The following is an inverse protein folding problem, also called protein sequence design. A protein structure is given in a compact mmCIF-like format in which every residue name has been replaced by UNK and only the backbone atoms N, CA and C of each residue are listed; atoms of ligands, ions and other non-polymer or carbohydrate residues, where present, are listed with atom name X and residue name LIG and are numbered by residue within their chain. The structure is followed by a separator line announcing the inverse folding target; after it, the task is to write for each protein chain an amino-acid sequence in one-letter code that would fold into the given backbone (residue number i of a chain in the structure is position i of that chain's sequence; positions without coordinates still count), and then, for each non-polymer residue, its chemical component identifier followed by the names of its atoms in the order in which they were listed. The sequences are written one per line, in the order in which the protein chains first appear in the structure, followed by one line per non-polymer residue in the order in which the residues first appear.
data_IF_708673030821
#
_entry.id   IF_708673030821
#
_cell.length_a   1.000
_cell.length_b   1.000
_cell.length_c   1.000
_cell.angle_alpha   90.00
_cell.angle_beta   90.00
_cell.angle_gamma   90.00
#
_symmetry.space_group_name_H-M   'P 1'
#
loop_
_entity.id
_entity.type
_entity.pdbx_description
1 polymer ?
#
# COMPACT_ATOMS: atom_id res chain seq x y z
N UNK A 1 52.18 37.53 36.64
CA UNK A 1 51.50 36.97 35.46
C UNK A 1 50.41 35.81 35.73
N UNK A 2 49.67 35.52 35.62
CA UNK A 2 48.76 34.50 35.32
C UNK A 2 48.05 33.97 34.59
N UNK A 3 48.35 33.03 33.82
CA UNK A 3 47.79 32.74 32.45
C UNK A 3 46.51 32.01 32.96
N UNK A 4 45.18 32.14 32.26
CA UNK A 4 44.33 31.50 32.65
C UNK A 4 44.04 30.48 31.02
N UNK A 5 44.09 29.26 31.28
CA UNK A 5 43.72 27.79 30.35
C UNK A 5 42.36 27.93 30.27
N UNK A 6 41.65 28.30 28.74
CA UNK A 6 40.34 27.76 28.33
C UNK A 6 40.41 26.84 28.15
N UNK A 7 39.83 25.23 28.64
CA UNK A 7 39.57 23.87 27.85
C UNK A 7 37.89 24.66 27.58
N UNK A 8 38.02 24.79 25.82
CA UNK A 8 37.07 24.62 25.04
C UNK A 8 36.48 23.29 24.80
N UNK A 9 35.54 22.37 25.39
CA UNK A 9 35.15 21.07 25.48
C UNK A 9 34.01 21.07 24.42
N UNK A 10 34.80 20.45 23.74
CA UNK A 10 33.89 20.24 22.14
C UNK A 10 32.93 19.18 22.36
N UNK A 11 31.64 19.41 23.51
CA UNK A 11 30.89 17.79 23.29
C UNK A 11 29.90 17.65 21.83
N UNK A 12 30.18 16.44 20.81
CA UNK A 12 29.74 16.06 19.84
C UNK A 12 28.61 15.26 19.99
N UNK A 13 27.93 16.09 20.28
CA UNK A 13 26.48 14.60 20.19
C UNK A 13 26.18 14.68 19.03
N UNK A 14 26.74 13.25 19.57
CA UNK A 14 26.64 11.98 18.27
C UNK A 14 24.89 11.71 17.86
N UNK A 15 23.91 12.53 17.00
CA UNK A 15 22.87 11.92 16.41
C UNK A 15 22.27 10.55 16.08
N UNK A 16 22.09 9.69 16.99
CA UNK A 16 21.76 8.36 16.61
C UNK A 16 20.23 8.66 15.39
N UNK A 17 20.40 9.11 14.48
CA UNK A 17 19.43 8.87 13.55
C UNK A 17 18.54 7.49 13.58
N UNK A 18 17.95 6.96 14.68
CA UNK A 18 16.91 5.91 14.60
C UNK A 18 15.79 5.97 13.31
N UNK A 19 16.37 5.28 12.18
CA UNK A 19 15.26 4.55 11.15
C UNK A 19 14.01 4.12 11.94
N UNK A 20 12.87 4.97 11.78
CA UNK A 20 11.64 4.47 12.33
C UNK A 20 10.80 3.99 11.15
N UNK A 21 11.33 2.34 11.38
CA UNK A 21 10.49 1.75 10.59
C UNK A 21 8.48 1.30 10.86
N UNK A 22 8.04 2.38 10.42
CA UNK A 22 6.38 2.67 10.78
C UNK A 22 5.81 1.82 10.35
N UNK A 23 5.77 0.94 9.19
CA UNK A 23 5.07 -0.04 8.65
C UNK A 23 5.20 -0.93 8.42
N UNK A 24 5.30 -2.23 8.63
CA UNK A 24 5.66 -3.69 8.62
C UNK A 24 4.76 -4.38 7.78
N UNK A 25 5.44 -4.93 6.32
CA UNK A 25 4.32 -5.46 5.44
C UNK A 25 4.97 -6.60 5.08
N UNK A 26 3.84 -8.12 5.41
CA UNK A 26 4.68 -9.59 4.53
C UNK A 26 5.27 -9.58 3.29
N UNK A 27 6.40 -9.89 3.11
CA UNK A 27 6.93 -9.81 1.46
C UNK A 27 6.07 -10.95 0.80
N UNK A 28 5.93 -10.28 -0.19
CA UNK A 28 5.41 -11.05 -1.50
C UNK A 28 6.48 -10.77 -2.72
N UNK A 29 6.40 -11.86 -3.60
CA UNK A 29 7.04 -12.08 -4.79
C UNK A 29 6.04 -11.42 -5.60
N UNK A 30 6.79 -11.44 -6.88
CA UNK A 30 5.34 -11.37 -7.66
C UNK A 30 4.65 -12.00 -8.33
N UNK A 31 4.97 -13.22 -7.84
CA UNK A 31 4.40 -14.19 -8.30
C UNK A 31 2.76 -14.42 -7.36
N UNK A 32 3.04 -14.26 -6.04
CA UNK A 32 2.49 -14.31 -4.83
C UNK A 32 1.62 -12.98 -4.78
N UNK A 33 1.97 -11.94 -5.20
CA UNK A 33 1.02 -10.95 -5.33
C UNK A 33 0.15 -11.07 -6.99
N UNK A 34 0.37 -11.64 -7.75
CA UNK A 34 -0.07 -12.05 -8.56
C UNK A 34 -1.32 -13.03 -8.70
N UNK A 35 -0.84 -13.93 -7.64
CA UNK A 35 -2.16 -15.15 -6.82
C UNK A 35 -2.86 -14.33 -6.21
N UNK A 36 -2.43 -13.64 -5.03
CA UNK A 36 -3.19 -13.17 -3.89
C UNK A 36 -4.67 -12.32 -4.66
N UNK A 37 -3.95 -11.03 -5.93
CA UNK A 37 -4.84 -10.02 -6.24
C UNK A 37 -5.98 -10.72 -6.71
N UNK A 38 -6.97 -10.31 -6.70
CA UNK A 38 -8.68 -10.74 -7.65
C UNK A 38 -8.35 -9.42 -8.52
N UNK A 39 -7.46 -8.71 -8.47
CA UNK A 39 -8.36 -7.57 -9.76
C UNK A 39 -6.76 -7.16 -10.33
N UNK A 40 -5.94 -7.39 -11.38
CA UNK A 40 -4.63 -6.46 -11.85
C UNK A 40 -5.00 -5.89 -12.49
N UNK A 41 -5.12 -4.33 -12.70
CA UNK A 41 -5.08 -3.38 -13.46
C UNK A 41 -4.23 -2.63 -14.33
N UNK A 42 -3.90 -1.92 -15.11
CA UNK A 42 -3.11 -0.82 -15.82
C UNK A 42 -4.15 0.23 -15.71
N UNK A 43 -3.76 1.75 -15.98
CA UNK A 43 -4.57 2.73 -15.52
C UNK A 43 -4.13 4.15 -15.36
N UNK A 44 -4.69 5.14 -15.55
CA UNK A 44 -4.09 6.99 -15.43
C UNK A 44 -5.28 6.75 -13.61
N UNK A 45 -4.50 7.69 -13.25
CA UNK A 45 -4.96 8.49 -11.47
C UNK A 45 -5.71 9.15 -11.86
N UNK A 46 -7.46 9.04 -12.14
CA UNK A 46 -8.55 10.40 -12.68
C UNK A 46 -8.57 11.08 -11.28
N UNK A 47 -9.13 10.70 -10.31
CA UNK A 47 -9.18 11.54 -9.32
C UNK A 47 -8.61 11.06 -8.05
N UNK A 48 -8.15 12.10 -6.94
CA UNK A 48 -7.30 11.64 -5.26
C UNK A 48 -8.43 12.78 -4.48
N UNK A 49 -9.29 11.64 -3.35
CA UNK A 49 -10.37 12.59 -2.55
C UNK A 49 -10.00 12.35 -1.38
N UNK A 50 -10.60 12.78 -0.33
CA UNK A 50 -10.56 12.45 0.52
C UNK A 50 -11.91 12.38 1.68
N UNK A 51 -12.57 11.31 2.27
CA UNK A 51 -13.17 11.72 2.70
C UNK A 51 -14.02 10.94 3.88
N UNK A 52 -14.42 11.40 4.88
CA UNK A 52 -14.99 10.44 6.33
C UNK A 52 -15.47 8.76 6.01
N UNK A 53 -14.60 8.07 6.81
CA UNK A 53 -15.13 6.76 6.95
C UNK A 53 -16.14 6.36 8.25
N UNK A 54 -17.68 6.76 8.05
CA UNK A 54 -18.16 6.41 9.23
C UNK A 54 -17.97 5.67 10.04
N UNK A 55 -17.61 4.38 9.99
CA UNK A 55 -17.47 3.32 10.70
C UNK A 55 -16.85 3.49 11.94
N UNK A 56 -15.68 4.46 11.96
CA UNK A 56 -14.48 4.40 12.98
C UNK A 56 -14.36 6.08 13.02
N UNK A 57 -14.81 6.98 12.16
CA UNK A 57 -14.40 8.67 12.10
C UNK A 57 -12.63 8.44 11.81
N UNK A 58 -12.60 8.35 10.98
CA UNK A 58 -10.99 7.97 10.27
C UNK A 58 -11.01 8.78 8.74
N UNK A 59 -10.23 9.35 8.56
CA UNK A 59 -9.89 9.73 7.03
C UNK A 59 -9.76 8.75 6.42
N UNK A 60 -9.85 8.88 5.15
CA UNK A 60 -9.77 7.55 3.89
C UNK A 60 -9.44 8.73 3.19
N UNK A 61 -8.37 7.80 2.47
CA UNK A 61 -7.99 8.67 0.78
C UNK A 61 -9.15 7.83 -0.17
N UNK A 62 -9.50 8.42 -1.42
CA UNK A 62 -10.42 7.75 -2.47
C UNK A 62 -9.87 8.03 -4.17
N UNK A 63 -8.80 7.00 -4.52
CA UNK A 63 -8.22 7.04 -5.49
C UNK A 63 -9.56 6.53 -6.63
N UNK A 64 -9.71 7.23 -7.73
CA UNK A 64 -10.21 6.47 -8.76
C UNK A 64 -9.18 6.31 -9.92
N UNK A 65 -9.04 5.15 -10.63
CA UNK A 65 -8.60 4.70 -11.55
C UNK A 65 -9.02 4.80 -13.23
N UNK A 66 -8.86 5.38 -13.96
CA UNK A 66 -9.30 4.75 -15.66
C UNK A 66 -8.69 4.01 -16.32
N UNK A 67 -9.29 2.76 -15.87
CA UNK A 67 -8.57 1.56 -16.42
C UNK A 67 -7.76 1.68 -17.96
N UNK A 68 -7.31 0.81 -18.99
CA UNK A 68 -6.60 0.93 -19.74
C UNK A 68 -6.65 -0.61 -19.96
N UNK A 69 -5.84 -1.18 -19.04
CA UNK A 69 -5.86 -2.83 -19.10
C UNK A 69 -5.93 -3.41 -18.13
N UNK A 70 -6.30 -4.77 -18.55
CA UNK A 70 -6.71 -5.93 -17.10
C UNK A 70 -5.89 -6.73 -17.24
N UNK A 71 -4.78 -7.04 -16.28
CA UNK A 71 -4.01 -7.95 -16.80
C UNK A 71 -4.63 -9.26 -16.11
N UNK A 72 -5.24 -8.93 -14.95
CA UNK A 72 -6.00 -10.34 -14.29
C UNK A 72 -7.50 -9.34 -13.82
N UNK A 73 -8.19 -10.62 -13.56
CA UNK A 73 -9.88 -10.61 -13.43
C UNK A 73 -10.79 -9.88 -14.45
N UNK A 74 -11.92 -9.49 -14.29
CA UNK A 74 -12.72 -8.60 -15.00
C UNK A 74 -13.12 -7.36 -15.26
N UNK A 75 -12.70 -6.90 -16.65
CA UNK A 75 -13.10 -5.07 -16.73
C UNK A 75 -14.41 -4.52 -16.13
N UNK A 76 -14.45 -3.65 -15.16
CA UNK A 76 -15.58 -3.35 -14.76
C UNK A 76 -16.38 -2.54 -15.74
N UNK A 77 -17.51 -2.39 -15.71
CA UNK A 77 -18.81 -1.77 -17.11
C UNK A 77 -18.31 -0.24 -16.84
N UNK A 78 -17.71 0.39 -15.85
CA UNK A 78 -17.84 1.68 -15.77
C UNK A 78 -15.85 1.71 -16.69
N UNK A 79 -15.07 1.07 -16.92
CA UNK A 79 -13.45 1.03 -16.85
C UNK A 79 -13.17 2.04 -15.75
N UNK A 80 -13.68 2.29 -14.51
CA UNK A 80 -12.91 2.79 -13.58
C UNK A 80 -13.20 1.60 -12.41
N UNK A 81 -12.19 1.79 -11.17
CA UNK A 81 -12.01 1.39 -10.35
C UNK A 81 -11.48 2.58 -8.94
N UNK A 82 -12.42 2.36 -8.05
CA UNK A 82 -12.00 2.91 -6.79
C UNK A 82 -11.38 2.15 -5.73
N UNK A 83 -9.87 2.67 -5.13
CA UNK A 83 -9.23 2.18 -4.18
C UNK A 83 -9.26 2.96 -3.27
N UNK A 84 -10.10 2.30 -2.31
CA UNK A 84 -9.78 2.94 -0.38
C UNK A 84 -8.20 3.04 0.15
N UNK A 85 -7.87 4.24 0.68
CA UNK A 85 -6.51 4.01 1.48
C UNK A 85 -6.77 4.62 2.62
N UNK A 86 -5.99 4.13 3.81
CA UNK A 86 -6.40 4.56 5.37
C UNK A 86 -5.73 5.95 4.99
N UNK A 87 -6.07 6.84 5.86
CA UNK A 87 -5.23 8.16 5.84
C UNK A 87 -5.45 9.49 5.16
N UNK A 88 -5.08 10.59 5.15
CA UNK A 88 -5.55 11.59 4.19
C UNK A 88 -6.20 12.52 5.16
N UNK A 89 -5.85 14.07 4.59
CA UNK A 89 -6.51 15.13 5.15
C UNK A 89 -7.72 16.02 4.63
N UNK A 90 -8.27 16.51 5.63
CA UNK A 90 -10.10 16.79 5.76
C UNK A 90 -9.88 18.06 6.58
N UNK A 91 -10.15 19.43 5.41
CA UNK A 91 -10.00 20.46 6.23
C UNK A 91 -8.24 20.94 7.40
N UNK A 92 -7.91 20.53 8.42
CA UNK A 92 -7.44 20.65 9.14
C UNK A 92 -6.95 19.60 9.87
N UNK A 93 -7.78 18.61 10.09
CA UNK A 93 -7.19 16.99 10.04
C UNK A 93 -6.51 16.60 9.24
N UNK A 94 -5.42 15.66 9.80
CA UNK A 94 -4.42 15.15 8.82
C UNK A 94 -3.91 14.05 9.72
N UNK A 95 -4.55 12.59 8.83
CA UNK A 95 -4.90 11.63 9.18
C UNK A 95 -3.28 10.82 8.58
N UNK A 96 -2.36 11.00 8.93
CA UNK A 96 -1.05 10.57 8.63
C UNK A 96 -0.91 8.68 8.80
N UNK A 97 -0.87 7.73 7.81
CA UNK A 97 -0.20 6.85 7.95
C UNK A 97 0.89 6.50 7.09
N UNK A 98 1.98 6.17 7.47
CA UNK A 98 3.12 5.54 6.96
C UNK A 98 3.10 4.36 6.40
N UNK A 99 4.07 4.57 4.97
CA UNK A 99 4.17 3.29 4.19
C UNK A 99 3.00 3.60 3.15
N UNK A 100 1.91 3.86 3.15
CA UNK A 100 1.17 3.95 2.26
C UNK A 100 1.30 4.59 0.95
N UNK A 101 0.72 4.13 -0.15
CA UNK A 101 1.33 4.55 -1.62
C UNK A 101 0.99 6.38 -1.82
N UNK A 102 1.88 6.79 -2.46
CA UNK A 102 1.58 8.23 -2.76
C UNK A 102 0.89 8.61 -4.08
N UNK A 103 0.13 9.25 -4.15
CA UNK A 103 -0.78 9.39 -5.46
C UNK A 103 -0.38 10.79 -6.50
N UNK A 104 -0.55 10.77 -6.89
CA UNK A 104 -0.47 11.93 -8.19
C UNK A 104 -1.78 12.28 -9.41
N UNK A 105 -2.38 12.94 -9.51
CA UNK A 105 -3.15 13.18 -10.79
C UNK A 105 -2.55 13.01 -11.79
N UNK A 106 -3.06 11.71 -12.75
CA UNK A 106 -2.84 11.74 -14.04
C UNK A 106 -1.21 10.86 -14.08
N UNK A 107 -0.91 10.08 -12.95
CA UNK A 107 0.07 8.83 -12.88
C UNK A 107 -0.76 8.16 -13.49
N UNK A 108 0.58 7.20 -14.25
CA UNK A 108 0.59 5.67 -14.94
C UNK A 108 0.63 5.03 -14.20
N UNK A 109 -0.32 4.12 -13.59
CA UNK A 109 0.02 2.81 -12.65
C UNK A 109 -0.70 1.56 -13.14
N UNK A 110 0.16 0.30 -12.08
CA UNK A 110 -0.40 -0.98 -12.20
C UNK A 110 -0.35 -1.28 -10.96
N UNK A 111 -2.03 -1.58 -10.42
CA UNK A 111 -2.10 -1.88 -9.67
C UNK A 111 -2.60 -3.43 -9.32
N UNK A 112 -1.89 -4.27 -8.29
CA UNK A 112 -2.39 -5.31 -7.23
C UNK A 112 -3.36 -4.91 -6.17
N UNK A 113 -5.03 -5.21 -6.96
CA UNK A 113 -5.93 -5.20 -5.96
C UNK A 113 -6.63 -5.70 -5.43
N UNK A 114 -7.34 -6.18 -3.80
CA UNK A 114 -8.81 -7.07 -3.85
C UNK A 114 -9.47 -5.87 -3.23
N UNK A 115 -11.02 -6.68 -3.33
CA UNK A 115 -11.80 -6.25 -3.17
C UNK A 115 -12.11 -6.03 -1.13
N UNK A 116 -12.65 -4.50 -0.84
CA UNK A 116 -12.57 -4.22 0.12
C UNK A 116 -13.85 -4.99 0.66
N UNK A 117 -14.25 -5.62 1.29
CA UNK A 117 -15.26 -6.62 2.40
C UNK A 117 -15.70 -6.05 3.31
N UNK A 118 -16.49 -4.97 3.04
CA UNK A 118 -17.11 -4.24 4.34
C UNK A 118 -18.18 -3.89 3.72
N UNK A 119 -19.31 -4.08 5.07
CA UNK A 119 -21.01 -3.69 4.15
C UNK A 119 -21.04 -2.21 4.07
N UNK A 120 -21.65 -2.07 3.04
CA UNK A 120 -22.00 -0.59 2.98
C UNK A 120 -20.95 -0.18 1.85
N UNK A 121 -20.01 -0.57 1.33
CA UNK A 121 -18.71 -0.18 0.68
C UNK A 121 -18.29 -1.36 -0.46
N UNK A 122 -19.41 -1.53 -0.93
CA UNK A 122 -19.45 -3.00 -2.18
C UNK A 122 -19.14 -1.89 -3.51
N UNK A 123 -17.94 -2.37 -4.10
CA UNK A 123 -17.36 -2.24 -5.47
C UNK A 123 -16.09 -1.54 -4.99
N UNK A 124 -15.31 -1.00 -3.77
CA UNK A 124 -14.09 -0.58 -3.52
C UNK A 124 -13.72 -1.51 -3.48
N UNK A 125 -12.07 -0.70 -3.82
CA UNK A 125 -10.86 -2.22 -3.40
C UNK A 125 -9.95 -1.31 -2.51
N UNK A 126 -8.85 -2.34 -2.40
CA UNK A 126 -7.78 -1.99 -1.16
C UNK A 126 -6.62 -2.21 -2.15
N UNK A 127 -5.33 -1.57 -2.00
CA UNK A 127 -3.90 -2.09 -2.96
C UNK A 127 -3.60 -3.09 -2.16
N UNK A 128 -3.32 -3.82 -2.37
CA UNK A 128 -2.72 -5.45 -1.99
C UNK A 128 -1.27 -5.02 -1.32
N UNK A 129 -1.36 -5.03 -0.18
CA UNK A 129 -0.53 -5.02 1.27
C UNK A 129 -0.40 -3.59 1.20
N UNK A 130 -0.04 -2.93 2.30
CA UNK A 130 0.13 -1.49 2.25
C UNK A 130 1.39 -1.14 1.85
N UNK A 131 1.09 -0.20 0.29
CA UNK A 131 2.14 0.40 -0.06
C UNK A 131 3.15 -0.89 -1.15
N UNK A 132 2.83 -1.71 -1.24
CA UNK A 132 3.12 -3.04 -2.16
C UNK A 132 2.78 -3.31 -3.15
N UNK A 133 1.75 -2.87 -4.08
CA UNK A 133 1.06 -3.52 -4.83
C UNK A 133 1.12 -2.14 -5.64
N UNK A 134 1.37 -0.76 -5.46
CA UNK A 134 1.21 -0.08 -6.60
C UNK A 134 2.64 -0.08 -7.17
N UNK A 135 2.62 -0.35 -8.53
CA UNK A 135 4.05 -0.24 -9.95
C UNK A 135 3.94 0.93 -10.56
N UNK A 136 4.63 2.20 -10.86
CA UNK A 136 4.33 3.43 -11.33
C UNK A 136 5.26 3.20 -12.59
N UNK A 137 4.32 3.89 -13.90
CA UNK A 137 5.07 3.53 -15.51
C UNK A 137 5.69 5.00 -15.82
N UNK A 138 6.70 4.88 -15.91
CA UNK A 138 7.68 6.15 -16.34
C UNK A 138 8.01 5.92 -17.93
N UNK A 139 7.98 7.21 -18.45
CA UNK A 139 8.47 7.05 -19.63
C UNK A 139 10.03 7.80 -19.73
N UNK A 140 10.77 6.79 -20.25
CA UNK A 140 11.81 6.91 -21.06
C UNK A 140 12.60 6.86 -22.52
N UNK A 141 12.65 7.75 -23.57
CA UNK A 141 12.82 7.57 -24.74
C UNK A 141 11.53 7.24 -25.30
N UNK A 142 10.23 7.51 -25.40
CA UNK A 142 9.07 7.07 -25.66
C UNK A 142 8.69 5.38 -25.28
N UNK A 143 9.85 4.92 -24.60
CA UNK A 143 9.28 3.79 -23.60
C UNK A 143 8.92 3.78 -22.66
N UNK A 144 7.71 3.10 -22.10
CA UNK A 144 7.62 2.85 -21.01
C UNK A 144 8.29 1.46 -20.12
N UNK A 145 8.31 2.09 -18.61
CA UNK A 145 9.24 1.07 -17.88
C UNK A 145 8.50 0.92 -16.38
N UNK A 146 8.64 -0.19 -15.92
CA UNK A 146 8.01 0.21 -14.51
C UNK A 146 9.04 0.25 -13.17
N UNK A 147 8.25 0.66 -11.95
CA UNK A 147 9.20 0.70 -11.37
C UNK A 147 8.56 0.54 -10.32
N UNK A 148 9.13 0.21 -9.16
CA UNK A 148 8.61 0.25 -7.71
C UNK A 148 9.47 0.03 -6.31
N UNK A 149 8.70 1.43 -5.85
CA UNK A 149 9.78 1.65 -4.95
C UNK A 149 8.74 1.77 -3.56
N UNK A 150 8.60 0.54 -2.67
CA UNK A 150 7.68 0.94 -1.48
C UNK A 150 8.28 1.53 -0.59
N UNK A 151 7.59 2.16 0.14
CA UNK A 151 8.17 3.04 1.59
C UNK A 151 8.00 1.98 3.01
N UNK A 152 7.88 0.79 2.64
CA UNK A 152 7.85 -0.31 4.06
C UNK A 152 8.72 -0.93 4.56
N UNK A 153 8.73 -1.19 5.58
CA UNK A 153 9.47 -2.57 6.15
C UNK A 153 9.08 -3.86 5.70
N UNK A 154 9.70 -4.96 4.93
CA UNK A 154 9.47 -6.31 4.96
C UNK A 154 9.39 -7.19 5.83
N UNK A 155 8.71 -7.91 6.39
CA UNK A 155 8.68 -9.53 7.06
C UNK A 155 8.45 -10.57 5.90
N UNK A 156 9.79 -11.12 6.78
CA UNK A 156 10.02 -12.60 5.50
C UNK A 156 10.02 -13.78 6.82
N UNK A 157 9.50 -14.41 6.37
CA UNK A 157 9.41 -16.13 7.31
C UNK A 157 10.06 -16.98 7.16
N UNK A 158 11.02 -17.40 7.57
CA UNK A 158 11.59 -19.05 7.21
C UNK A 158 10.54 -20.01 7.24
N UNK A 159 11.06 -21.20 6.90
CA UNK A 159 10.50 -22.30 7.42
C UNK A 159 10.25 -22.69 9.07
N UNK A 160 10.99 -22.06 9.90
CA UNK A 160 10.53 -22.20 11.18
C UNK A 160 9.25 -21.38 11.82
N UNK A 161 9.32 -20.77 10.75
CA UNK A 161 8.18 -19.26 10.73
C UNK A 161 8.68 -17.76 11.70
N UNK A 162 10.05 -18.17 11.69
CA UNK A 162 11.23 -17.04 12.16
C UNK A 162 10.96 -15.92 11.54
N UNK A 163 10.24 -14.71 11.88
CA UNK A 163 10.30 -13.61 11.24
C UNK A 163 11.67 -12.66 11.29
N UNK A 164 12.34 -11.71 9.95
CA UNK A 164 12.78 -11.31 10.10
C UNK A 164 12.31 -9.61 9.04
N UNK A 165 12.78 -8.78 9.59
CA UNK A 165 12.65 -7.61 8.52
C UNK A 165 13.03 -6.64 8.33
N UNK A 166 13.43 -6.43 6.86
CA UNK A 166 13.98 -5.43 6.50
C UNK A 166 13.87 -4.13 5.46
N UNK A 167 14.11 -3.51 5.30
CA UNK A 167 13.70 -2.25 4.26
C UNK A 167 13.23 -2.63 2.72
N UNK A 168 12.62 -2.25 2.30
CA UNK A 168 11.78 -2.43 1.28
C UNK A 168 12.40 -1.95 0.17
N UNK A 169 13.48 -2.59 -1.16
CA UNK A 169 14.52 -2.64 -2.12
C UNK A 169 13.57 -1.91 -3.04
N UNK A 170 13.89 -0.76 -3.80
CA UNK A 170 13.42 -0.30 -4.96
C UNK A 170 14.14 -1.37 -5.88
N UNK A 171 13.30 -1.89 -7.07
CA UNK A 171 13.08 -2.77 -8.40
C UNK A 171 13.87 -1.90 -9.00
N UNK A 172 14.80 -2.76 -9.47
CA UNK A 172 15.25 -2.09 -10.87
C UNK A 172 14.04 -2.09 -11.92
N UNK A 173 14.23 -1.13 -12.68
CA UNK A 173 12.91 -0.84 -13.68
C UNK A 173 13.34 -2.11 -15.00
N UNK A 174 12.00 -2.46 -14.88
CA UNK A 174 11.99 -3.36 -15.99
C UNK A 174 10.79 -2.57 -17.84
N UNK A 175 10.76 -3.06 -18.91
CA UNK A 175 9.90 -2.78 -19.72
C UNK A 175 8.78 -2.94 -19.04
N UNK A 176 7.52 -2.21 -19.89
CA UNK A 176 6.28 -2.43 -19.53
C UNK A 176 5.64 -4.00 -20.06
N UNK A 177 6.35 -4.01 -21.23
CA UNK A 177 6.30 -5.59 -22.11
C UNK A 177 6.80 -6.51 -21.37
N UNK A 178 7.89 -6.56 -20.79
CA UNK A 178 8.25 -7.97 -19.86
C UNK A 178 7.63 -8.01 -18.36
N UNK A 179 7.22 -6.85 -17.75
CA UNK A 179 6.51 -6.81 -16.54
C UNK A 179 4.88 -7.52 -17.01
N UNK A 180 4.11 -6.84 -18.07
CA UNK A 180 3.55 -7.46 -18.37
C UNK A 180 2.90 -9.47 -18.56
N UNK A 181 4.35 -9.42 -19.44
CA UNK A 181 4.60 -10.82 -20.15
C UNK A 181 4.85 -11.68 -18.73
N UNK A 182 5.81 -11.29 -17.75
CA UNK A 182 5.71 -12.00 -16.77
C UNK A 182 4.41 -12.32 -15.61
N UNK A 183 3.28 -11.23 -15.27
CA UNK A 183 1.84 -11.36 -14.35
C UNK A 183 1.38 -11.99 -15.19
N UNK A 184 1.02 -11.99 -16.80
CA UNK A 184 0.67 -12.79 -17.43
C UNK A 184 1.14 -14.73 -17.60
N UNK A 185 1.91 -14.56 -17.25
CA UNK A 185 3.14 -15.99 -17.34
C UNK A 185 2.08 -16.97 -15.92
N UNK A 186 2.17 -15.95 -14.75
CA UNK A 186 1.76 -16.36 -13.82
C UNK A 186 0.30 -16.20 -13.29
N UNK A 187 -0.68 -15.56 -14.08
CA UNK A 187 -1.83 -15.69 -14.31
C UNK A 187 -2.10 -16.70 -14.74
N UNK A 188 -1.67 -17.38 -16.20
CA UNK A 188 -2.18 -18.43 -16.87
C UNK A 188 -1.13 -19.67 -16.69
N UNK A 189 -0.23 -19.52 -15.99
CA UNK A 189 1.05 -21.16 -15.74
C UNK A 189 0.20 -21.68 -14.39
N UNK A 190 -0.86 -21.75 -13.58
CA UNK A 190 -1.11 -22.04 -12.51
C UNK A 190 -2.99 -22.72 -13.13
N UNK A 191 -3.05 -23.90 -13.14
CA UNK A 191 -4.24 -24.88 -13.23
C UNK A 191 -4.61 -24.35 -11.68
N UNK A 192 -5.73 -23.80 -11.54
CA UNK A 192 -6.27 -24.14 -10.34
C UNK A 192 -6.20 -24.94 -9.06
N UNK A 193 -5.17 -24.93 -8.69
CA UNK A 193 -5.43 -24.94 -6.92
C UNK A 193 -6.51 -24.17 -6.22
N UNK A 194 -7.68 -24.59 -6.24
CA UNK A 194 -8.55 -23.57 -5.45
C UNK A 194 -8.47 -24.20 -3.86
N UNK A 195 -7.11 -23.77 -3.21
CA UNK A 195 -7.65 -23.31 -1.98
C UNK A 195 -8.70 -22.05 -1.47
N UNK A 196 -9.80 -22.58 -1.22
CA UNK A 196 -10.74 -20.89 -0.43
C UNK A 196 -10.24 -20.64 -0.20
N UNK A 197 -9.70 -19.63 0.57
CA UNK A 197 -9.30 -18.95 1.85
C UNK A 197 -10.76 -19.17 3.09
N UNK A 198 -9.78 -19.75 3.83
CA UNK A 198 -10.65 -20.34 5.27
C UNK A 198 -11.35 -18.88 5.63
N UNK A 199 -12.46 -19.04 5.79
CA UNK A 199 -12.90 -17.83 6.19
C UNK A 199 -12.15 -17.47 7.30
N UNK A 200 -12.12 -15.83 7.47
CA UNK A 200 -11.30 -15.06 8.66
C UNK A 200 -12.49 -15.09 9.51
N UNK A 201 -12.24 -16.17 10.79
CA UNK A 201 -13.31 -15.39 11.68
C UNK A 201 -13.29 -14.37 11.77
N UNK A 202 -14.59 -13.07 12.34
CA UNK A 202 -14.65 -12.05 12.67
C UNK A 202 -14.54 -12.03 13.77
N UNK A 203 -13.48 -11.47 14.19
CA UNK A 203 -13.04 -11.20 15.56
C UNK A 203 -14.29 -10.09 16.24
N UNK A 204 -15.32 -10.99 16.68
CA UNK A 204 -16.16 -10.33 17.30
C UNK A 204 -15.41 -9.12 18.54
N UNK A 205 -15.33 -7.68 17.97
CA UNK A 205 -14.61 -6.81 19.55
C UNK A 205 -16.11 -6.51 20.00
N UNK A 206 -16.49 -6.81 21.35
CA UNK A 206 -17.54 -6.32 21.14
C UNK A 206 -17.84 -4.84 21.93
N UNK A 207 -18.48 -3.75 21.26
CA UNK A 207 -18.79 -2.74 21.93
C UNK A 207 -19.38 -2.95 22.80
N UNK A 208 -18.29 -2.20 23.96
CA UNK A 208 -18.75 -1.75 25.07
C UNK A 208 -19.33 -0.67 24.98
N UNK A 209 -20.71 -0.66 25.82
CA UNK A 209 -21.61 0.42 25.41
C UNK A 209 -20.99 1.54 26.86
N UNK A 210 -20.52 2.49 25.73
CA UNK A 210 -20.32 3.73 26.77
C UNK A 210 -21.54 4.24 26.62
N UNK A 211 -22.34 4.25 28.08
CA UNK A 211 -23.63 4.87 28.83
C UNK A 211 -23.33 5.61 29.36
N UNK A 212 -23.36 6.78 29.02
CA UNK A 212 -23.67 7.92 30.11
C UNK A 212 -23.09 7.68 31.34
N UNK A 213 -22.14 8.77 31.21
CA UNK A 213 -22.25 10.13 32.16
C UNK A 213 -22.25 11.76 31.63
N UNK A 214 -23.47 12.26 31.54
CA UNK A 214 -23.98 13.42 31.61
C UNK A 214 -24.74 13.65 32.22
N UNK A 215 -24.75 13.93 33.29
CA UNK A 215 -25.20 14.69 35.17
C UNK A 215 -24.89 14.93 36.42
N UNK A 216 -23.87 15.95 35.87
CA UNK A 216 -23.99 16.62 37.46
C UNK A 216 -23.63 17.85 37.04
#
# INVERSE_FOLDING_TARGET
MKGLAIILSTAVACSVATDSLATVVKAHTLNEKTELSSLIVRGTVKSVTTDWYEVNASAHTLITLKISEVLKGTMPKTKEVTIRQPGGKIGDFDHRVEGVSQWEANEEVIMFLEPLRVKGHLGLFIELGIGIGKYEIRYKNKKAYVHHNPKVALAHYDASQKMTVEPAKKMTPVSIEQFRTEVRSYVNGKKRIRTEPKPVRSVDVPLKNRKSEARQ
#
